data_IF_396596147922
#
_entry.id   IF_396596147922
#
_cell.length_a   1.000
_cell.length_b   1.000
_cell.length_c   1.000
_cell.angle_alpha   90.00
_cell.angle_beta   90.00
_cell.angle_gamma   90.00
#
_symmetry.space_group_name_H-M   'P 1'
#
loop_
_entity.id
_entity.type
_entity.pdbx_description
1 polymer ?
#
# COMPACT_ATOMS: atom_id res chain seq x y z
N UNK A 1 -1.93 -37.84 6.45
CA UNK A 1 -3.72 -37.46 5.79
C UNK A 1 -3.38 -35.96 6.82
N UNK A 2 -2.61 -34.99 6.32
CA UNK A 2 -2.80 -33.74 6.62
C UNK A 2 -4.15 -32.94 5.65
N UNK A 3 -4.45 -32.40 6.77
CA UNK A 3 -5.98 -31.58 6.26
C UNK A 3 -5.13 -30.85 5.03
N UNK A 4 -5.97 -30.97 3.85
CA UNK A 4 -5.90 -29.91 2.94
C UNK A 4 -6.71 -28.32 3.68
N UNK A 5 -6.20 -27.37 3.79
CA UNK A 5 -6.15 -26.46 4.53
C UNK A 5 -5.93 -25.23 5.08
N UNK A 6 -4.62 -24.94 3.96
CA UNK A 6 -4.29 -23.77 4.09
C UNK A 6 -3.64 -23.26 2.80
N UNK A 7 -4.67 -23.52 1.81
CA UNK A 7 -4.36 -22.64 0.30
C UNK A 7 -4.43 -21.13 0.32
N UNK A 8 -3.42 -20.88 -0.04
CA UNK A 8 -3.29 -19.55 -0.31
C UNK A 8 -3.84 -19.03 -1.23
N UNK A 9 -4.90 -17.86 -1.56
CA UNK A 9 -5.36 -17.48 -2.49
C UNK A 9 -4.16 -17.26 -3.75
N UNK A 10 -4.18 -17.93 -5.08
CA UNK A 10 -3.21 -17.60 -5.74
C UNK A 10 -3.03 -16.11 -6.57
N UNK A 11 -4.11 -15.22 -6.46
CA UNK A 11 -4.52 -13.89 -6.84
C UNK A 11 -4.08 -13.21 -5.90
N UNK A 12 -2.91 -11.95 -5.94
CA UNK A 12 -2.48 -11.14 -5.12
C UNK A 12 -3.48 -10.27 -4.58
N UNK A 13 -3.84 -9.73 -3.39
CA UNK A 13 -5.33 -9.10 -3.19
C UNK A 13 -4.47 -7.19 -3.23
N UNK A 14 -5.55 -6.86 -3.22
CA UNK A 14 -5.20 -5.19 -3.25
C UNK A 14 -5.68 -4.85 -2.02
N UNK A 15 -4.75 -3.56 -1.22
CA UNK A 15 -5.31 -2.76 -0.21
C UNK A 15 -4.49 -1.32 -0.48
N UNK A 16 -5.58 -0.35 -0.22
CA UNK A 16 -5.05 0.84 -0.32
C UNK A 16 -5.05 1.55 1.27
N UNK A 17 -3.75 2.15 1.85
CA UNK A 17 -3.79 2.34 2.71
C UNK A 17 -3.96 4.33 3.04
N UNK A 18 -4.99 5.18 3.53
CA UNK A 18 -4.88 6.20 3.33
C UNK A 18 -4.10 7.06 4.59
N UNK A 19 -3.21 7.72 4.38
CA UNK A 19 -2.37 8.77 5.55
C UNK A 19 -2.92 10.03 5.49
N UNK A 20 -2.71 10.22 6.80
CA UNK A 20 -2.54 12.04 7.05
C UNK A 20 -1.62 12.03 8.30
N UNK A 21 -0.98 13.30 7.83
CA UNK A 21 -0.03 13.83 9.03
C UNK A 21 1.19 12.76 8.66
N UNK A 22 1.25 11.76 8.13
CA UNK A 22 2.02 10.39 8.12
C UNK A 22 1.85 9.07 8.71
N UNK A 23 0.60 9.36 9.12
CA UNK A 23 -0.41 8.42 10.19
C UNK A 23 -1.27 7.66 9.27
N UNK A 24 -1.27 6.26 9.42
CA UNK A 24 -2.76 5.61 8.42
C UNK A 24 -3.83 6.00 8.99
N UNK A 25 -4.55 6.35 8.97
CA UNK A 25 -6.04 6.74 8.89
C UNK A 25 -7.40 5.90 7.91
N UNK A 26 -7.09 5.31 7.12
CA UNK A 26 -8.44 4.72 6.36
C UNK A 26 -7.15 3.21 5.57
N UNK A 27 -7.61 2.09 5.51
CA UNK A 27 -7.57 0.97 4.81
C UNK A 27 -9.01 1.15 3.54
N UNK A 28 -8.79 0.86 2.74
CA UNK A 28 -9.42 0.40 1.27
C UNK A 28 -11.33 1.44 1.46
N UNK A 29 -10.52 2.41 2.32
CA UNK A 29 -11.84 3.94 3.04
C UNK A 29 -12.30 3.85 4.10
N UNK A 30 -12.14 2.76 4.55
CA UNK A 30 -12.77 2.44 6.28
C UNK A 30 -11.60 3.26 6.98
N UNK A 31 -12.31 4.15 7.95
CA UNK A 31 -11.09 4.52 9.03
C UNK A 31 -10.58 3.64 9.97
N UNK A 32 -9.26 3.88 10.71
CA UNK A 32 -8.67 2.83 11.41
C UNK A 32 -8.05 3.72 11.95
N UNK A 33 -8.05 2.99 13.92
CA UNK A 33 -6.70 3.38 14.39
C UNK A 33 -5.25 2.86 13.65
N UNK A 34 -4.52 3.63 14.44
CA UNK A 34 -3.04 2.65 13.96
C UNK A 34 -2.86 1.24 14.37
N UNK A 35 -3.52 0.87 15.30
CA UNK A 35 -3.50 -0.55 15.33
C UNK A 35 -4.32 -1.08 14.68
N UNK A 36 -5.57 -0.83 14.69
CA UNK A 36 -6.38 -1.57 13.53
C UNK A 36 -5.85 -1.97 11.92
N UNK A 37 -5.08 -0.43 11.70
CA UNK A 37 -4.52 -0.50 10.28
C UNK A 37 -3.30 -2.02 10.35
N UNK A 38 -2.32 -1.61 11.47
CA UNK A 38 -0.84 -2.93 11.68
C UNK A 38 -1.61 -4.51 11.84
N UNK A 39 -3.04 -4.41 12.80
CA UNK A 39 -3.63 -5.83 12.46
C UNK A 39 -4.59 -6.41 11.19
N UNK A 40 -4.76 -5.26 10.34
CA UNK A 40 -5.46 -5.32 8.92
C UNK A 40 -4.51 -5.91 8.57
N UNK A 41 -3.41 -5.32 8.44
CA UNK A 41 -2.44 -5.63 6.96
C UNK A 41 -1.31 -6.62 7.56
N UNK A 42 -1.48 -6.58 8.92
CA UNK A 42 -0.82 -8.18 9.56
C UNK A 42 -1.54 -9.44 9.34
N UNK A 43 -2.96 -9.16 9.16
CA UNK A 43 -3.80 -10.22 8.94
C UNK A 43 -3.70 -10.72 7.56
N UNK A 44 -4.01 -9.27 6.45
CA UNK A 44 -4.24 -9.73 5.08
C UNK A 44 -2.75 -10.32 4.46
N UNK A 45 -1.17 -9.97 5.07
CA UNK A 45 -0.19 -10.24 4.31
C UNK A 45 -0.12 -11.33 5.36
N UNK A 46 -0.17 -11.93 6.65
CA UNK A 46 0.22 -13.28 7.46
C UNK A 46 -1.33 -13.97 7.41
N UNK A 47 -1.89 -13.83 6.64
CA UNK A 47 -2.61 -15.28 5.75
C UNK A 47 -2.26 -15.84 4.65
N UNK A 48 -0.96 -15.38 3.91
CA UNK A 48 -0.29 -15.86 3.50
C UNK A 48 0.66 -16.88 3.70
N UNK A 49 1.03 -16.90 5.03
CA UNK A 49 1.93 -18.07 5.88
C UNK A 49 3.35 -17.88 5.89
N UNK A 50 3.75 -17.37 6.84
CA UNK A 50 5.39 -17.45 7.39
C UNK A 50 5.67 -18.73 6.97
N UNK A 51 6.21 -19.45 6.14
CA UNK A 51 6.51 -20.94 5.50
C UNK A 51 8.35 -20.45 6.15
N UNK A 52 8.70 -20.77 7.57
CA UNK A 52 10.04 -21.25 7.45
C UNK A 52 10.19 -20.05 8.28
N UNK A 53 10.69 -20.02 9.72
CA UNK A 53 12.04 -19.49 10.22
C UNK A 53 12.48 -18.23 10.09
N UNK A 54 11.89 -16.96 10.62
CA UNK A 54 12.11 -15.72 11.20
C UNK A 54 10.75 -15.09 11.47
N UNK A 55 10.59 -15.01 12.85
CA UNK A 55 10.19 -14.47 14.08
C UNK A 55 9.94 -12.64 14.50
N UNK A 56 11.11 -11.83 13.31
CA UNK A 56 11.07 -11.21 13.15
C UNK A 56 10.52 -10.00 12.32
N UNK A 57 10.00 -10.49 11.46
CA UNK A 57 9.50 -9.62 10.22
C UNK A 57 8.08 -9.29 10.40
N UNK A 58 7.40 -8.29 11.06
CA UNK A 58 6.27 -7.98 11.36
C UNK A 58 5.68 -7.60 9.86
N UNK A 59 5.19 -8.50 9.31
CA UNK A 59 4.71 -7.55 7.62
C UNK A 59 3.84 -6.84 7.40
N UNK A 60 2.86 -6.25 8.35
CA UNK A 60 2.07 -5.33 8.73
C UNK A 60 2.83 -4.04 9.19
N UNK A 61 3.70 -3.93 10.15
CA UNK A 61 4.54 -2.63 9.90
C UNK A 61 5.84 -2.72 8.66
N UNK A 62 6.14 -3.43 7.94
CA UNK A 62 6.72 -3.45 7.22
C UNK A 62 6.19 -2.98 6.05
N UNK A 63 4.68 -3.40 5.56
CA UNK A 63 4.10 -2.67 4.64
C UNK A 63 3.65 -1.31 5.14
N UNK A 64 2.74 -0.93 6.00
CA UNK A 64 2.92 0.36 6.59
C UNK A 64 4.46 1.54 6.77
N UNK A 65 5.39 1.00 6.90
CA UNK A 65 6.55 1.90 6.77
C UNK A 65 7.13 1.93 5.34
N UNK A 66 6.70 0.59 4.20
CA UNK A 66 7.33 0.84 2.95
C UNK A 66 6.01 1.91 2.07
N UNK A 67 5.33 1.61 3.44
CA UNK A 67 3.87 2.66 2.23
C UNK A 67 4.32 4.15 2.54
N UNK A 68 4.51 4.00 3.75
CA UNK A 68 4.98 5.70 4.15
C UNK A 68 6.26 6.65 3.22
N UNK A 69 6.96 5.64 3.39
CA UNK A 69 8.09 5.87 2.62
C UNK A 69 7.99 6.45 1.09
N UNK A 70 6.85 5.28 0.39
CA UNK A 70 6.67 5.85 -1.12
C UNK A 70 5.82 7.32 -1.20
N UNK A 71 5.03 7.62 -0.16
CA UNK A 71 4.47 8.32 -0.38
C UNK A 71 5.22 9.72 0.26
N UNK A 72 5.87 9.47 1.30
CA UNK A 72 6.83 11.10 1.44
C UNK A 72 7.84 10.77 0.39
N UNK A 73 7.96 10.17 -0.94
CA UNK A 73 9.00 10.88 -1.90
C UNK A 73 7.97 11.19 -2.85
N UNK A 74 6.73 11.25 -2.83
CA UNK A 74 5.68 11.92 -3.53
C UNK A 74 5.05 13.21 -2.84
N UNK A 75 5.23 13.31 -1.74
CA UNK A 75 4.72 14.39 -0.37
C UNK A 75 5.45 15.47 -1.11
N UNK A 76 4.80 16.55 -0.83
CA UNK A 76 5.95 18.42 -1.18
C UNK A 76 5.66 18.75 0.15
N UNK A 77 5.88 17.98 1.36
CA UNK A 77 5.88 18.44 2.49
C UNK A 77 5.12 17.76 3.98
N UNK A 78 3.80 17.51 3.57
CA UNK A 78 3.18 16.56 4.42
C UNK A 78 3.05 15.51 3.90
N UNK A 79 2.87 14.47 4.43
CA UNK A 79 2.88 12.67 4.08
C UNK A 79 1.52 12.57 4.03
N UNK A 80 0.53 13.06 3.34
CA UNK A 80 -0.92 12.60 3.24
C UNK A 80 -1.40 12.48 2.22
N UNK A 81 -2.54 11.69 1.66
CA UNK A 81 -2.39 10.95 0.23
C UNK A 81 -2.59 9.43 0.54
N UNK A 82 -2.74 8.78 -0.10
CA UNK A 82 -3.15 7.00 -0.89
C UNK A 82 -1.98 6.42 -1.14
N UNK A 83 -2.24 5.33 -0.96
CA UNK A 83 -1.26 4.52 -1.30
C UNK A 83 -1.69 3.04 -1.46
N UNK A 84 -1.18 2.39 -2.78
CA UNK A 84 -1.49 1.42 -3.21
C UNK A 84 -0.97 0.13 -2.82
N UNK A 85 -1.36 -0.70 -2.15
CA UNK A 85 -0.53 -2.12 -1.81
C UNK A 85 -0.73 -2.89 -2.89
N UNK A 86 0.25 -4.41 -3.06
CA UNK A 86 -0.01 -5.84 -3.72
C UNK A 86 0.33 -6.60 -2.83
N UNK A 87 -0.39 -7.40 -1.96
CA UNK A 87 0.15 -8.19 -0.90
C UNK A 87 -0.14 -9.62 -1.91
N UNK A 88 0.76 -10.14 -1.17
CA UNK A 88 1.33 -11.78 -2.03
C UNK A 88 1.91 -12.57 -1.15
N UNK A 89 1.65 -13.68 -1.09
CA UNK A 89 2.89 -14.95 -0.21
C UNK A 89 3.31 -13.82 0.89
N UNK A 90 3.04 -13.30 1.58
CA UNK A 90 3.71 -12.97 2.86
C UNK A 90 4.24 -11.66 2.73
N UNK A 91 4.66 -10.78 0.87
CA UNK A 91 4.95 -9.68 1.05
C UNK A 91 3.93 -8.45 0.51
N UNK A 92 4.45 -6.94 0.71
CA UNK A 92 3.51 -6.09 0.63
C UNK A 92 4.40 -5.23 -0.33
N UNK A 93 4.08 -5.03 -1.44
CA UNK A 93 4.75 -4.03 -2.70
C UNK A 93 4.14 -2.91 -2.80
N UNK A 94 4.41 -1.86 -2.77
CA UNK A 94 3.87 -0.42 -3.45
C UNK A 94 3.96 -0.84 -5.03
N UNK A 95 2.41 -0.45 -5.70
CA UNK A 95 2.13 -0.24 -6.77
C UNK A 95 2.07 0.98 -7.23
N UNK A 96 1.31 2.02 -6.51
CA UNK A 96 1.18 3.63 -6.71
C UNK A 96 1.32 4.43 -5.47
N UNK A 97 1.70 5.72 -5.08
CA UNK A 97 1.40 6.65 -4.18
C UNK A 97 1.01 7.78 -4.95
N UNK A 98 -0.13 8.47 -3.89
CA UNK A 98 -0.73 9.67 -4.32
C UNK A 98 -0.90 10.48 -3.43
N UNK A 99 -0.25 11.61 -3.49
CA UNK A 99 -0.35 12.81 -2.68
C UNK A 99 -1.35 13.58 -2.82
N UNK A 100 -2.18 13.96 -1.57
CA UNK A 100 -3.82 14.35 -1.99
C UNK A 100 -3.92 15.93 -2.46
N UNK A 101 -2.37 16.64 -2.56
CA UNK A 101 -2.29 17.98 -2.68
C UNK A 101 -1.50 18.37 -3.43
N UNK A 102 -0.92 16.87 -4.11
CA UNK A 102 -0.44 16.86 -5.36
C UNK A 102 -1.70 16.97 -6.85
N UNK A 103 -2.22 17.49 -6.51
CA UNK A 103 -3.06 18.25 -7.78
C UNK A 103 -2.12 18.55 -8.88
N UNK A 104 -0.65 17.99 -8.93
CA UNK A 104 -0.26 18.16 -10.65
C UNK A 104 -0.03 17.27 -11.28
N UNK A 105 -1.63 17.12 -12.22
CA UNK A 105 -1.37 16.55 -13.26
C UNK A 105 0.03 17.22 -14.53
N UNK A 106 0.59 16.19 -14.40
CA UNK A 106 1.95 16.21 -15.50
C UNK A 106 1.31 15.44 -16.97
N UNK A 107 -0.05 15.30 -17.20
CA UNK A 107 -0.36 14.63 -18.27
C UNK A 107 -0.65 15.82 -19.40
N UNK A 108 -0.44 17.33 -18.80
CA UNK A 108 0.38 18.20 -20.66
C UNK A 108 1.07 17.36 -21.47
N UNK A 109 0.66 16.45 -21.96
CA UNK A 109 2.18 16.04 -22.97
C UNK A 109 1.39 14.89 -23.64
N UNK A 110 0.44 15.46 -25.05
CA UNK A 110 0.71 14.69 -26.57
C UNK A 110 -0.64 15.83 -26.89
N UNK A 111 -0.17 16.90 -27.44
CA UNK A 111 -1.30 17.82 -28.85
C UNK A 111 -0.06 18.70 -28.97
N UNK A 112 0.65 18.45 -29.74
CA UNK A 112 1.68 19.44 -30.42
C UNK A 112 1.01 20.20 -31.43
N UNK A 113 0.12 21.68 -30.94
CA UNK A 113 -0.24 22.20 -32.47
C UNK A 113 1.03 22.47 -32.80
N UNK A 114 1.09 21.82 -34.32
CA UNK A 114 1.29 22.74 -35.37
C UNK A 114 0.19 23.18 -36.69
N UNK A 115 -0.09 24.00 -36.43
CA UNK A 115 -0.43 25.11 -37.51
C UNK A 115 0.19 26.34 -37.81
N UNK A 116 0.96 26.29 -37.75
CA UNK A 116 2.04 27.80 -38.07
C UNK A 116 2.40 27.48 -40.06
N UNK A 117 1.48 27.76 -40.96
CA UNK A 117 1.48 28.22 -41.81
C UNK A 117 -0.01 28.45 -43.18
#
# INVERSE_FOLDING_TARGET
>A
MTPDGFAFPDDPERAVVTFDEGVPVAIDGETVTLLEAFQQLNRRVGAFGIEGREIYESPGALALVTAHDELEKVSAGRVSGEVRLILHRGNAVVNSARDERTLYDFTTGTGFDQSVA
#
